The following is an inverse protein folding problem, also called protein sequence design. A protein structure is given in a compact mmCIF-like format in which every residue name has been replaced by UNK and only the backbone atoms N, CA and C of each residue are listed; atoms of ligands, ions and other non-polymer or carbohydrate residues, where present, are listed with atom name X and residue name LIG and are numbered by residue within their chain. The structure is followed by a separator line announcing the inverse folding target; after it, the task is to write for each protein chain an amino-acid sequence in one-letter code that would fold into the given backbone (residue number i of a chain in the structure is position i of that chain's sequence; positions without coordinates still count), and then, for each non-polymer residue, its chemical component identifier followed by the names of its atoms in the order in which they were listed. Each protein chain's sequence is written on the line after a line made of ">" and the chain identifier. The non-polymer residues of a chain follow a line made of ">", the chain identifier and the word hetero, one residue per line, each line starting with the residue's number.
data_IF_386087855420
#
_entry.id   IF_386087855420
#
_cell.length_a   1.000
_cell.length_b   1.000
_cell.length_c   1.000
_cell.angle_alpha   90.00
_cell.angle_beta   90.00
_cell.angle_gamma   90.00
#
_symmetry.space_group_name_H-M   'P 1'
#
loop_
_entity.id
_entity.type
_entity.pdbx_description
1 polymer ?
#
# COMPACT_ATOMS: atom_id res chain seq x y z
N UNK A 1 19.09 67.32 12.43
CA UNK A 1 20.72 67.17 12.13
C UNK A 1 20.70 66.04 11.82
N UNK A 2 21.64 65.73 10.62
CA UNK A 2 22.48 67.30 9.71
C UNK A 2 23.00 66.80 8.78
N UNK A 3 23.09 67.30 7.47
CA UNK A 3 23.09 67.13 6.37
C UNK A 3 24.81 67.45 5.79
N UNK A 4 25.29 66.48 5.18
CA UNK A 4 25.81 67.06 3.87
C UNK A 4 27.20 66.05 2.99
N UNK A 5 27.41 66.48 1.86
CA UNK A 5 27.46 65.84 0.73
C UNK A 5 29.15 66.23 0.19
N UNK A 6 29.43 65.51 -1.01
CA UNK A 6 30.62 66.14 -2.20
C UNK A 6 32.24 66.30 -1.42
N UNK A 7 33.19 66.27 -2.74
CA UNK A 7 32.93 66.59 -3.39
C UNK A 7 33.45 65.96 -5.05
N UNK A 8 33.57 65.95 -5.99
CA UNK A 8 34.11 65.38 -7.39
C UNK A 8 35.31 66.87 -7.98
N UNK A 9 36.10 66.61 -9.01
CA UNK A 9 36.67 66.50 -9.85
C UNK A 9 38.13 66.26 -10.00
N UNK A 10 39.26 66.64 -11.02
CA UNK A 10 39.07 67.05 -12.44
C UNK A 10 39.65 66.25 -13.52
N UNK A 11 39.78 65.95 -14.57
CA UNK A 11 40.64 66.25 -15.79
C UNK A 11 42.15 65.75 -15.86
N UNK A 12 42.85 64.97 -16.35
CA UNK A 12 43.97 65.48 -17.55
C UNK A 12 43.91 64.76 -18.86
N UNK A 13 43.96 65.44 -20.03
CA UNK A 13 44.77 64.87 -21.48
C UNK A 13 45.59 64.73 -21.19
N UNK A 14 47.13 63.69 -22.27
CA UNK A 14 47.85 63.80 -23.01
C UNK A 14 48.60 62.32 -23.86
N UNK A 15 48.47 62.06 -24.54
CA UNK A 15 49.08 60.84 -25.25
C UNK A 15 50.65 60.95 -24.86
N UNK A 16 51.43 59.56 -24.99
CA UNK A 16 52.08 59.12 -26.76
C UNK A 16 51.82 57.07 -26.83
N UNK A 17 51.83 57.50 -27.93
CA UNK A 17 52.33 56.22 -28.82
C UNK A 17 52.95 55.25 -28.28
N UNK A 18 52.78 54.12 -28.47
CA UNK A 18 53.85 52.71 -28.78
C UNK A 18 53.13 51.74 -29.49
N UNK A 19 54.33 50.62 -30.12
CA UNK A 19 53.73 50.28 -31.56
C UNK A 19 53.54 48.85 -31.44
N UNK A 20 52.85 48.01 -32.11
CA UNK A 20 52.71 46.84 -32.09
C UNK A 20 53.02 45.40 -31.89
N UNK A 21 51.96 44.50 -31.06
CA UNK A 21 52.01 43.12 -31.99
C UNK A 21 50.70 42.38 -31.18
N UNK A 22 50.19 41.67 -32.38
CA UNK A 22 49.03 41.56 -33.11
C UNK A 22 48.49 40.29 -32.20
N UNK A 23 46.97 40.15 -31.34
CA UNK A 23 46.64 38.97 -31.42
C UNK A 23 44.96 39.00 -32.01
N UNK A 24 45.03 38.22 -33.33
CA UNK A 24 43.64 38.40 -33.43
C UNK A 24 42.23 37.63 -32.35
N UNK A 25 41.63 37.80 -31.46
CA UNK A 25 40.70 37.44 -31.16
C UNK A 25 39.54 38.03 -32.28
N UNK A 26 38.89 37.43 -33.19
CA UNK A 26 37.35 37.41 -33.29
C UNK A 26 36.73 37.51 -32.50
N UNK A 27 35.90 38.32 -32.03
CA UNK A 27 34.65 38.47 -31.59
C UNK A 27 33.50 38.34 -33.01
N UNK A 28 33.32 36.88 -32.70
CA UNK A 28 31.61 36.52 -33.14
C UNK A 28 30.45 37.47 -32.02
N UNK A 29 30.07 38.45 -32.43
CA UNK A 29 29.14 38.89 -32.13
C UNK A 29 27.80 37.70 -32.09
N UNK A 30 28.00 37.00 -31.14
CA UNK A 30 26.68 35.80 -31.13
C UNK A 30 25.41 36.64 -31.38
N UNK A 31 24.17 36.63 -31.85
CA UNK A 31 22.78 37.32 -31.24
C UNK A 31 22.36 36.39 -30.24
N UNK A 32 21.17 37.23 -29.98
CA UNK A 32 20.87 36.85 -28.61
C UNK A 32 19.84 35.99 -28.70
N UNK A 33 19.64 34.89 -28.17
CA UNK A 33 19.20 33.99 -28.29
C UNK A 33 17.70 34.04 -28.53
N UNK A 34 16.73 33.17 -29.31
CA UNK A 34 15.69 33.78 -29.43
C UNK A 34 14.47 33.36 -27.66
N UNK A 35 13.53 34.53 -28.03
CA UNK A 35 12.74 33.96 -26.70
C UNK A 35 12.53 32.59 -26.80
N UNK A 36 12.34 32.49 -25.20
CA UNK A 36 12.07 30.76 -24.95
C UNK A 36 10.37 30.67 -25.45
N UNK A 37 10.52 29.36 -26.56
CA UNK A 37 9.31 29.05 -27.01
C UNK A 37 8.77 28.29 -26.01
N UNK A 38 7.43 28.47 -25.52
CA UNK A 38 6.83 27.49 -24.80
C UNK A 38 7.32 25.82 -25.51
N UNK A 39 8.27 25.38 -25.25
CA UNK A 39 8.17 24.41 -25.59
C UNK A 39 7.06 23.21 -25.13
N UNK A 40 6.10 22.98 -25.88
CA UNK A 40 5.17 21.91 -25.30
C UNK A 40 5.88 21.32 -24.55
N UNK A 41 5.35 21.15 -23.09
CA UNK A 41 5.78 19.61 -22.76
C UNK A 41 6.08 18.65 -22.94
N UNK A 42 6.70 17.85 -23.55
CA UNK A 42 6.73 16.55 -24.25
C UNK A 42 5.47 15.77 -23.10
N UNK A 43 4.47 15.96 -24.32
CA UNK A 43 3.58 14.91 -23.92
C UNK A 43 4.24 13.03 -24.27
N UNK A 44 4.22 12.55 -22.67
CA UNK A 44 5.06 11.80 -22.00
C UNK A 44 4.23 10.78 -23.22
N UNK A 45 4.43 10.25 -24.31
CA UNK A 45 3.95 9.14 -25.07
C UNK A 45 4.52 7.66 -24.39
N UNK A 46 3.26 7.38 -24.32
CA UNK A 46 3.24 6.02 -23.47
C UNK A 46 4.03 5.13 -24.61
N UNK A 47 4.65 4.42 -23.99
CA UNK A 47 5.56 3.36 -23.75
C UNK A 47 4.98 2.20 -24.93
N UNK A 48 5.39 2.10 -25.98
CA UNK A 48 4.29 1.19 -27.25
C UNK A 48 3.91 -0.19 -26.32
N UNK A 49 2.95 -0.56 -26.21
CA UNK A 49 1.97 -1.64 -25.71
C UNK A 49 3.60 -2.73 -26.48
N UNK A 50 3.90 -3.08 -25.60
CA UNK A 50 5.03 -4.64 -26.07
C UNK A 50 4.25 -6.04 -26.12
N UNK A 51 4.11 -6.53 -27.33
CA UNK A 51 3.04 -7.74 -27.63
C UNK A 51 3.20 -8.76 -26.20
N UNK A 52 1.84 -8.99 -25.87
CA UNK A 52 2.15 -9.77 -24.55
C UNK A 52 1.70 -9.23 -23.51
N UNK A 53 2.07 -7.75 -23.34
CA UNK A 53 1.92 -6.77 -21.66
C UNK A 53 0.60 -5.94 -22.00
N UNK A 54 0.11 -6.19 -20.32
CA UNK A 54 -0.87 -5.61 -20.04
C UNK A 54 -0.99 -4.39 -19.26
N UNK A 55 -1.47 -3.28 -18.95
CA UNK A 55 -1.47 -2.43 -18.78
C UNK A 55 -2.36 -2.21 -17.32
N UNK A 56 -2.16 -2.00 -16.07
CA UNK A 56 -3.19 -2.03 -15.16
C UNK A 56 -2.95 -0.50 -14.52
N UNK A 57 -4.00 0.54 -14.27
CA UNK A 57 -4.05 1.68 -13.70
C UNK A 57 -4.30 1.83 -12.50
N UNK A 58 -3.04 2.09 -12.00
CA UNK A 58 -3.61 2.51 -10.14
C UNK A 58 -3.44 3.98 -10.08
N UNK A 59 -3.93 4.18 -8.53
CA UNK A 59 -3.91 5.59 -8.08
C UNK A 59 -2.16 5.75 -7.70
N UNK A 60 -1.52 4.93 -6.99
CA UNK A 60 0.14 4.91 -6.80
C UNK A 60 0.25 3.70 -6.41
N UNK A 61 2.03 3.35 -6.14
CA UNK A 61 2.07 2.12 -5.75
C UNK A 61 2.51 1.37 -4.49
N UNK A 62 2.22 2.90 -3.49
CA UNK A 62 1.13 2.30 -2.05
C UNK A 62 2.50 2.54 -0.94
N UNK A 63 2.22 2.53 0.42
CA UNK A 63 3.06 2.56 1.51
C UNK A 63 4.30 1.67 1.25
N UNK A 64 4.38 -0.11 0.93
CA UNK A 64 4.69 -1.17 0.79
C UNK A 64 3.92 -2.23 0.46
N UNK A 65 5.01 -3.32 0.37
CA UNK A 65 4.86 -4.65 -0.41
C UNK A 65 4.68 -5.88 0.06
N UNK A 66 4.79 -5.54 1.96
CA UNK A 66 4.25 -6.61 3.26
C UNK A 66 2.83 -7.03 3.29
N UNK A 67 2.27 -7.99 2.71
CA UNK A 67 0.74 -8.21 2.94
C UNK A 67 0.21 -8.35 4.46
N UNK A 68 1.25 -8.49 5.40
CA UNK A 68 0.78 -9.06 6.93
C UNK A 68 1.28 -7.71 7.62
N UNK A 69 1.91 -6.37 6.82
CA UNK A 69 1.48 -5.08 7.80
C UNK A 69 0.41 -4.23 7.52
N UNK A 70 0.16 -3.73 8.93
CA UNK A 70 -1.11 -3.08 9.00
C UNK A 70 -0.49 -1.57 8.05
N UNK A 71 0.72 -0.92 8.46
CA UNK A 71 1.07 0.02 7.19
C UNK A 71 0.87 0.11 5.79
N UNK A 72 0.74 -1.35 5.51
CA UNK A 72 0.96 -1.75 4.18
C UNK A 72 -0.03 -2.23 3.69
N UNK A 73 -1.52 -2.13 4.00
CA UNK A 73 -2.85 -2.26 3.67
C UNK A 73 -3.07 -1.26 1.91
N UNK A 74 -2.89 -1.72 1.58
CA UNK A 74 -3.26 -1.27 0.08
C UNK A 74 -4.22 -2.59 -0.70
N UNK A 75 -5.17 -2.27 -1.91
CA UNK A 75 -5.39 -2.48 -3.33
C UNK A 75 -4.32 -3.15 -3.65
N UNK A 76 -3.74 -2.33 -4.03
CA UNK A 76 -2.30 -2.13 -4.56
C UNK A 76 -0.97 -3.69 -4.22
N UNK A 77 -0.93 -3.38 -2.88
CA UNK A 77 -0.36 -4.45 -2.36
C UNK A 77 -0.73 -5.97 -2.14
N UNK A 78 -2.42 -5.68 -2.21
CA UNK A 78 -3.08 -6.94 -2.05
C UNK A 78 -3.04 -7.76 -3.78
N UNK A 79 -2.86 -6.84 -4.59
CA UNK A 79 -3.22 -7.31 -6.16
C UNK A 79 -1.54 -8.24 -6.21
N UNK A 80 -0.20 -7.01 -5.97
CA UNK A 80 0.76 -7.78 -6.05
C UNK A 80 1.47 -8.97 -5.61
N UNK A 81 0.84 -9.31 -4.36
CA UNK A 81 1.01 -10.05 -3.18
C UNK A 81 0.02 -11.59 -3.78
N UNK A 82 -1.20 -11.13 -4.63
CA UNK A 82 -2.21 -12.44 -5.03
C UNK A 82 -1.35 -13.11 -6.34
N UNK A 83 -0.38 -12.16 -6.72
CA UNK A 83 0.61 -12.98 -8.38
C UNK A 83 1.54 -13.16 -8.01
N UNK A 84 2.39 -12.92 -6.86
CA UNK A 84 3.92 -12.85 -7.53
C UNK A 84 4.44 -13.71 -5.82
N UNK A 85 3.28 -13.86 -4.48
CA UNK A 85 3.40 -14.89 -3.47
C UNK A 85 2.69 -15.94 -3.03
N UNK A 86 3.52 -16.88 -2.71
CA UNK A 86 2.40 -18.37 -2.95
C UNK A 86 1.77 -17.88 -1.52
N UNK A 87 0.56 -18.74 -1.61
CA UNK A 87 -0.23 -19.16 -0.82
C UNK A 87 -0.79 -20.65 -0.51
N UNK A 88 -1.23 -21.34 0.99
CA UNK A 88 -1.55 -22.41 1.47
C UNK A 88 -2.94 -22.21 1.21
N UNK A 89 -3.94 -21.22 1.07
CA UNK A 89 -5.23 -21.52 0.15
C UNK A 89 -5.18 -19.71 -0.28
N UNK A 90 -6.48 -19.81 -0.75
CA UNK A 90 -6.45 -18.46 -1.74
C UNK A 90 -8.31 -18.19 -1.30
N UNK A 91 -8.52 -16.97 -1.61
CA UNK A 91 -10.33 -16.50 -1.08
C UNK A 91 -10.84 -16.57 -2.08
N UNK A 92 -12.10 -17.18 -1.70
CA UNK A 92 -12.96 -17.57 -3.70
C UNK A 92 -14.67 -17.00 -2.58
N UNK A 93 -15.21 -15.80 -3.99
CA UNK A 93 -16.00 -15.29 -3.36
C UNK A 93 -17.37 -16.03 -2.40
N UNK A 94 -17.83 -16.48 -1.66
CA UNK A 94 -18.99 -17.20 -0.80
C UNK A 94 -19.49 -16.29 -0.18
N UNK A 95 -21.20 -15.70 -0.35
CA UNK A 95 -22.12 -14.95 0.33
C UNK A 95 -22.29 -15.84 1.54
N UNK A 96 -22.29 -17.10 1.69
CA UNK A 96 -23.04 -18.06 2.94
C UNK A 96 -21.80 -17.90 4.21
N UNK A 97 -20.50 -17.13 3.69
CA UNK A 97 -19.71 -17.40 5.00
C UNK A 97 -19.52 -15.84 5.41
N UNK A 98 -19.52 -15.73 6.84
CA UNK A 98 -19.80 -14.46 7.97
C UNK A 98 -18.65 -13.17 7.14
N UNK A 99 -17.21 -14.08 6.25
CA UNK A 99 -16.34 -13.08 5.76
C UNK A 99 -16.53 -12.86 4.42
N UNK A 100 -17.88 -13.33 3.61
CA UNK A 100 -18.21 -13.52 2.20
C UNK A 100 -17.36 -14.40 1.41
N UNK A 101 -16.68 -14.85 2.08
CA UNK A 101 -15.20 -15.55 1.84
C UNK A 101 -14.70 -16.87 1.78
N UNK A 102 -14.70 -17.77 1.08
CA UNK A 102 -14.07 -19.22 1.65
C UNK A 102 -13.14 -20.02 1.05
N UNK A 103 -12.04 -19.95 1.97
CA UNK A 103 -10.89 -20.16 1.76
C UNK A 103 -10.45 -21.58 1.29
N UNK A 104 -9.90 -21.85 0.05
CA UNK A 104 -10.04 -23.21 -1.13
C UNK A 104 -8.17 -23.18 -1.22
N UNK A 105 -7.88 -24.66 -1.00
CA UNK A 105 -6.68 -24.77 -0.90
C UNK A 105 -5.44 -24.66 -2.28
N UNK A 106 -5.12 -23.95 -2.15
CA UNK A 106 -3.74 -23.41 -3.30
C UNK A 106 -3.35 -24.75 -3.75
N UNK A 107 -3.84 -25.51 -4.53
CA UNK A 107 -3.53 -26.82 -5.59
C UNK A 107 -1.87 -26.14 -6.76
N UNK A 108 -1.31 -24.99 -6.25
CA UNK A 108 -0.22 -24.73 -7.33
C UNK A 108 1.02 -24.96 -6.19
N UNK A 109 0.29 -24.44 -4.79
CA UNK A 109 1.60 -24.57 -3.45
C UNK A 109 1.25 -26.46 -2.92
N UNK A 110 0.54 -26.80 -2.96
CA UNK A 110 0.63 -27.93 -1.71
C UNK A 110 -0.65 -29.02 -2.72
N UNK A 111 0.24 -29.85 -1.90
CA UNK A 111 -0.15 -31.26 -2.38
C UNK A 111 -1.78 -31.75 -1.26
N UNK A 112 -1.64 -31.22 -0.01
CA UNK A 112 -2.55 -31.28 0.75
C UNK A 112 -2.62 -30.59 1.86
N UNK A 113 -3.27 -30.00 2.73
CA UNK A 113 -3.54 -29.63 3.84
C UNK A 113 -4.52 -30.42 4.39
N UNK A 114 -4.33 -30.67 5.86
CA UNK A 114 -5.61 -31.31 6.34
C UNK A 114 -5.29 -31.21 8.19
N UNK A 115 -6.30 -31.48 8.46
CA UNK A 115 -6.44 -31.66 10.16
C UNK A 115 -5.88 -33.13 10.54
N UNK A 116 -4.42 -33.57 10.82
CA UNK A 116 -4.29 -34.65 11.28
C UNK A 116 -4.23 -34.81 12.42
N UNK A 117 -4.81 -34.17 13.69
CA UNK A 117 -5.02 -34.25 15.08
C UNK A 117 -5.92 -33.10 15.77
N UNK A 118 -6.76 -33.81 16.76
CA UNK A 118 -7.29 -32.91 17.48
C UNK A 118 -7.28 -32.24 18.47
N UNK A 119 -6.24 -33.53 19.84
CA UNK A 119 -5.69 -33.14 20.86
C UNK A 119 -4.65 -33.96 21.04
N UNK A 120 -3.14 -32.54 20.57
CA UNK A 120 -3.18 -31.55 19.92
C UNK A 120 -4.02 -31.31 19.02
N UNK A 121 -4.64 -30.22 18.36
CA UNK A 121 -5.04 -29.55 17.53
C UNK A 121 -3.73 -29.66 16.70
N UNK A 122 -4.05 -30.67 15.41
CA UNK A 122 -2.60 -30.51 14.08
C UNK A 122 -2.98 -29.74 13.27
N UNK A 123 -2.60 -29.26 12.15
CA UNK A 123 -2.52 -29.12 10.78
C UNK A 123 -1.14 -29.14 9.73
N UNK A 124 -1.24 -30.77 8.92
CA UNK A 124 -0.06 -30.68 8.58
C UNK A 124 0.05 -30.05 6.87
N UNK A 125 0.33 -30.01 6.64
CA UNK A 125 0.81 -28.98 4.94
C UNK A 125 2.03 -30.03 4.62
N UNK A 126 1.55 -30.50 3.16
CA UNK A 126 2.42 -31.13 2.22
C UNK A 126 2.44 -30.20 1.35
N UNK A 127 3.96 -29.73 1.16
CA UNK A 127 4.32 -28.84 0.10
C UNK A 127 4.59 -29.20 -0.97
N UNK A 128 4.07 -28.97 -2.62
CA UNK A 128 4.87 -29.25 -3.41
C UNK A 128 6.52 -29.71 -3.60
N UNK A 129 7.13 -30.98 -3.94
CA UNK A 129 8.82 -30.92 -4.35
C UNK A 129 9.14 -29.55 -4.99
N UNK A 130 8.68 -29.48 -6.33
CA UNK A 130 8.88 -28.40 -7.36
C UNK A 130 8.69 -26.92 -6.94
N UNK A 131 7.80 -26.53 -6.08
CA UNK A 131 7.67 -25.14 -5.18
C UNK A 131 8.59 -24.84 -4.87
N UNK A 132 9.09 -23.78 -5.68
CA UNK A 132 10.52 -23.31 -5.34
C UNK A 132 10.15 -21.16 -5.48
N UNK A 133 11.22 -20.43 -4.80
CA UNK A 133 11.37 -19.28 -5.04
C UNK A 133 12.09 -18.72 -6.16
N UNK A 134 12.06 -17.58 -6.46
CA UNK A 134 12.70 -17.27 -7.96
C UNK A 134 14.04 -17.40 -7.72
N UNK A 135 14.75 -17.30 -6.71
CA UNK A 135 15.93 -18.07 -6.85
C UNK A 135 16.72 -19.33 -6.44
N UNK A 136 15.09 -20.00 -7.29
CA UNK A 136 15.73 -21.60 -7.15
C UNK A 136 15.39 -22.12 -5.76
N UNK A 137 15.61 -21.01 -4.00
CA UNK A 137 15.42 -21.66 -3.23
C UNK A 137 13.81 -22.74 -2.50
N UNK A 138 14.00 -23.63 -2.56
CA UNK A 138 12.55 -24.54 -2.22
C UNK A 138 11.75 -23.92 -1.55
N UNK A 139 10.61 -23.88 -1.78
CA UNK A 139 9.39 -23.18 -0.62
C UNK A 139 9.20 -24.23 0.29
N UNK A 140 9.50 -24.32 1.82
CA UNK A 140 9.55 -25.17 2.80
C UNK A 140 8.45 -24.77 3.99
N UNK A 141 8.66 -26.01 5.12
CA UNK A 141 8.42 -25.56 5.89
C UNK A 141 9.54 -24.07 7.13
N UNK A 142 10.63 -24.06 6.88
CA UNK A 142 11.08 -22.94 7.28
C UNK A 142 10.55 -21.41 6.90
N UNK A 143 10.00 -21.52 5.65
CA UNK A 143 8.64 -20.21 5.20
C UNK A 143 7.61 -19.75 6.03
N UNK A 144 7.19 -21.25 6.37
CA UNK A 144 5.74 -21.13 7.38
C UNK A 144 6.30 -21.01 8.94
N UNK A 145 7.39 -21.61 9.28
CA UNK A 145 7.98 -21.01 10.76
C UNK A 145 8.20 -19.94 10.77
N UNK A 146 8.93 -19.36 9.76
CA UNK A 146 9.70 -18.06 10.04
C UNK A 146 8.41 -16.95 9.66
N UNK A 147 7.19 -17.44 9.13
CA UNK A 147 5.89 -16.55 9.12
C UNK A 147 4.95 -16.49 10.32
N UNK A 148 5.08 -17.61 11.10
CA UNK A 148 4.54 -17.71 12.55
C UNK A 148 5.18 -16.91 13.58
N UNK A 149 6.74 -17.16 13.37
CA UNK A 149 7.37 -16.06 14.17
C UNK A 149 7.23 -14.36 14.14
N UNK A 150 7.11 -14.45 13.06
CA UNK A 150 6.88 -12.51 12.20
C UNK A 150 5.82 -12.36 13.04
N UNK A 151 4.79 -12.99 12.62
CA UNK A 151 3.13 -12.87 13.19
C UNK A 151 2.84 -12.76 14.66
N UNK A 152 3.82 -13.19 15.25
CA UNK A 152 3.37 -13.36 16.87
C UNK A 152 4.43 -12.45 17.43
N UNK A 153 6.11 -12.07 16.93
CA UNK A 153 6.90 -11.11 17.65
C UNK A 153 6.55 -9.76 17.20
N UNK A 154 6.21 -9.65 16.16
CA UNK A 154 6.11 -7.98 15.12
C UNK A 154 4.89 -6.83 15.41
N UNK A 155 5.26 -5.99 15.98
CA UNK A 155 4.15 -4.93 16.18
C UNK A 155 3.74 -4.39 15.00
N UNK A 156 2.14 -4.14 14.88
CA UNK A 156 1.68 -3.81 13.75
C UNK A 156 1.42 -4.62 12.47
N UNK A 157 1.62 -5.57 13.34
CA UNK A 157 0.75 -6.71 11.95
C UNK A 157 -0.48 -7.56 11.85
N UNK A 158 -1.35 -7.34 10.99
CA UNK A 158 -2.79 -7.73 10.45
C UNK A 158 -3.27 -8.81 11.48
N UNK A 159 -4.23 -8.53 12.36
CA UNK A 159 -4.93 -9.81 13.10
C UNK A 159 -4.29 -11.08 13.50
N UNK A 160 -3.21 -10.83 14.28
CA UNK A 160 -2.44 -11.95 14.66
C UNK A 160 -2.77 -13.77 15.49
N UNK A 161 -4.03 -12.63 15.86
CA UNK A 161 -4.73 -14.13 17.25
C UNK A 161 -4.56 -15.22 16.83
N UNK A 162 -4.95 -15.41 15.49
CA UNK A 162 -4.46 -16.80 15.00
C UNK A 162 -3.47 -17.67 14.84
N UNK A 163 -2.01 -16.98 14.98
CA UNK A 163 -0.88 -17.10 14.83
C UNK A 163 -0.13 -17.33 16.29
N UNK A 164 -0.90 -16.52 16.98
CA UNK A 164 -0.83 -16.59 18.91
C UNK A 164 -0.96 -17.64 19.54
N UNK A 165 -2.07 -18.71 19.04
CA UNK A 165 -2.42 -20.20 18.92
C UNK A 165 -1.27 -21.08 18.80
N UNK A 166 -0.51 -20.54 17.76
CA UNK A 166 0.36 -21.71 17.46
C UNK A 166 1.94 -22.32 18.18
N UNK A 167 1.76 -23.19 18.78
CA UNK A 167 2.49 -23.62 19.64
C UNK A 167 4.16 -24.16 19.06
N UNK A 168 3.83 -24.90 17.39
CA UNK A 168 5.47 -25.01 16.79
C UNK A 168 4.94 -25.63 15.23
N UNK A 169 5.97 -25.16 14.82
CA UNK A 169 5.53 -25.31 13.52
C UNK A 169 7.13 -26.18 12.95
N UNK A 170 6.67 -27.74 12.55
CA UNK A 170 8.23 -28.35 12.55
C UNK A 170 8.49 -28.76 10.99
N UNK A 171 9.24 -28.94 10.72
CA UNK A 171 9.51 -29.46 9.46
C UNK A 171 10.52 -30.85 9.10
N UNK A 172 9.64 -31.50 8.56
CA UNK A 172 9.56 -32.56 7.76
C UNK A 172 9.52 -33.00 6.72
N UNK A 173 10.30 -34.53 5.98
CA UNK A 173 10.54 -34.56 4.67
C UNK A 173 11.74 -33.66 3.96
N UNK A 174 12.32 -33.67 4.68
CA UNK A 174 13.14 -32.54 4.04
C UNK A 174 12.74 -30.93 3.87
N UNK A 175 11.42 -30.49 4.80
CA UNK A 175 11.15 -29.33 4.85
C UNK A 175 10.23 -29.39 3.36
N UNK A 176 9.57 -30.69 3.32
CA UNK A 176 8.66 -30.19 2.03
C UNK A 176 7.04 -30.46 3.05
N UNK A 177 6.98 -30.97 4.22
CA UNK A 177 5.91 -30.83 5.11
C UNK A 177 6.13 -30.26 6.34
N UNK A 178 5.58 -29.32 6.78
CA UNK A 178 5.29 -28.67 7.40
C UNK A 178 4.30 -29.22 8.69
N UNK A 179 4.31 -28.93 10.15
CA UNK A 179 3.82 -29.77 10.84
C UNK A 179 3.36 -28.44 12.11
N UNK A 180 1.66 -28.37 11.99
CA UNK A 180 1.43 -26.57 12.91
C UNK A 180 0.85 -27.74 13.86
N UNK A 181 1.09 -27.16 15.34
CA UNK A 181 0.64 -27.35 16.15
C UNK A 181 -0.13 -25.98 17.24
N UNK A 182 -1.16 -26.52 17.52
CA UNK A 182 -1.73 -25.54 17.92
C UNK A 182 -2.30 -25.97 19.38
N UNK A 183 -2.11 -24.37 20.77
CA UNK A 183 -2.50 -24.62 22.09
C UNK A 183 -3.87 -24.79 22.00
N UNK A 184 -4.77 -24.73 20.78
CA UNK A 184 -6.33 -25.04 20.97
C UNK A 184 -6.87 -25.44 19.76
N UNK A 185 -8.13 -25.95 19.29
CA UNK A 185 -9.13 -26.09 18.02
C UNK A 185 -9.20 -24.12 17.39
N UNK A 186 -8.45 -24.09 16.25
CA UNK A 186 -8.94 -23.04 15.67
C UNK A 186 -9.40 -22.83 14.13
N UNK A 187 -10.29 -22.86 13.95
CA UNK A 187 -11.45 -23.71 13.16
C UNK A 187 -10.98 -22.61 11.84
N UNK A 188 -10.42 -21.51 11.94
CA UNK A 188 -10.18 -20.73 10.85
C UNK A 188 -8.66 -20.91 10.40
N UNK A 189 -8.17 -22.20 10.54
CA UNK A 189 -6.91 -21.82 10.41
C UNK A 189 -6.50 -22.02 8.60
N UNK A 190 -7.45 -21.79 7.55
CA UNK A 190 -7.17 -21.85 6.44
C UNK A 190 -7.06 -20.61 6.13
N UNK A 191 -6.81 -19.76 7.05
CA UNK A 191 -6.89 -18.25 6.95
C UNK A 191 -5.37 -17.73 7.42
N UNK A 192 -4.36 -18.73 7.90
CA UNK A 192 -2.85 -18.76 7.91
C UNK A 192 -2.78 -19.28 6.49
N UNK A 193 -1.41 -18.85 6.96
CA UNK A 193 -0.16 -19.10 5.75
C UNK A 193 -0.25 -18.81 4.44
N UNK A 194 -1.26 -17.59 4.31
CA UNK A 194 -1.10 -16.83 3.03
C UNK A 194 -0.26 -16.11 3.09
N UNK A 195 0.26 -15.81 1.95
CA UNK A 195 1.46 -14.95 0.85
C UNK A 195 2.59 -14.80 1.70
N UNK A 196 2.84 -16.11 1.75
CA UNK A 196 3.95 -16.19 2.36
C UNK A 196 5.70 -15.66 1.60
N UNK A 197 6.34 -15.37 2.90
CA UNK A 197 7.52 -14.41 2.32
C UNK A 197 8.45 -16.06 2.35
N UNK A 198 9.77 -15.37 1.32
CA UNK A 198 10.89 -16.09 1.69
C UNK A 198 11.75 -15.46 2.94
N UNK A 199 11.73 -16.97 3.89
CA UNK A 199 12.46 -16.53 4.90
C UNK A 199 14.13 -16.46 4.48
N UNK A 200 14.94 -16.52 4.01
CA UNK A 200 16.42 -16.77 3.84
C UNK A 200 16.02 -15.11 3.22
N UNK A 201 15.25 -14.47 3.02
CA UNK A 201 15.88 -13.18 2.18
C UNK A 201 15.64 -12.19 2.91
N UNK A 202 13.86 -12.13 3.74
CA UNK A 202 13.23 -10.96 4.52
C UNK A 202 14.22 -11.16 5.41
N UNK A 203 14.86 -12.11 6.41
CA UNK A 203 15.98 -12.01 7.31
C UNK A 203 17.41 -11.14 7.17
N UNK A 204 17.28 -11.02 6.16
CA UNK A 204 18.99 -10.34 5.43
C UNK A 204 18.91 -9.27 5.57
N UNK A 205 17.88 -8.77 4.43
CA UNK A 205 17.42 -7.56 3.83
C UNK A 205 17.34 -6.57 5.09
N UNK A 206 17.71 -5.26 4.60
CA UNK A 206 17.68 -4.38 5.33
C UNK A 206 15.86 -3.59 5.44
N UNK A 207 16.11 -3.27 6.83
CA UNK A 207 15.12 -3.36 7.27
C UNK A 207 13.83 -4.61 8.18
N UNK A 208 14.68 -5.75 7.04
CA UNK A 208 13.81 -7.01 7.66
C UNK A 208 12.26 -6.86 7.34
N UNK A 209 11.47 -7.62 8.17
CA UNK A 209 10.01 -7.79 7.87
C UNK A 209 9.13 -6.44 8.22
N UNK A 210 9.73 -5.86 8.69
CA UNK A 210 8.78 -4.45 9.03
C UNK A 210 8.98 -3.25 8.16
N UNK A 211 10.03 -3.17 6.99
CA UNK A 211 10.36 -2.22 6.26
C UNK A 211 10.84 -2.49 5.16
N UNK A 212 11.83 -3.80 4.90
CA UNK A 212 12.39 -4.16 4.29
C UNK A 212 12.23 -4.68 2.36
N UNK A 213 10.27 -4.64 3.04
CA UNK A 213 9.39 -4.65 1.69
C UNK A 213 8.86 -3.94 1.40
N UNK A 214 8.75 -2.32 1.73
CA UNK A 214 8.78 -1.20 1.63
C UNK A 214 8.62 -0.80 0.07
N UNK A 215 9.76 -1.08 -0.55
CA UNK A 215 10.14 -0.54 -2.11
C UNK A 215 10.55 -1.66 -2.48
N UNK A 216 10.71 -2.82 -2.05
CA UNK A 216 11.30 -4.12 -2.70
C UNK A 216 10.82 -5.19 -2.75
N UNK A 217 10.68 -6.34 -3.37
CA UNK A 217 10.21 -7.49 -3.01
C UNK A 217 11.64 -8.39 -4.46
N UNK A 218 12.70 -8.72 -4.11
CA UNK A 218 13.81 -8.89 -4.93
C UNK A 218 13.62 -10.83 -5.41
N UNK A 219 12.88 -11.36 -4.02
CA UNK A 219 12.48 -13.01 -4.66
C UNK A 219 11.02 -13.23 -4.19
N UNK A 220 10.32 -13.72 -4.83
CA UNK A 220 9.12 -14.07 -4.74
C UNK A 220 8.66 -15.59 -5.46
N UNK A 221 7.57 -15.90 -5.14
CA UNK A 221 7.12 -17.23 -5.73
C UNK A 221 5.91 -17.63 -6.25
N UNK A 222 5.39 -16.53 -7.42
CA UNK A 222 4.45 -16.75 -7.59
C UNK A 222 3.93 -17.14 -8.93
N UNK A 223 3.22 -16.78 -10.05
CA UNK A 223 2.93 -16.78 -11.62
C UNK A 223 3.72 -15.56 -12.03
N UNK A 224 3.91 -14.47 -11.48
CA UNK A 224 4.67 -13.34 -11.96
C UNK A 224 5.68 -13.43 -10.67
N UNK A 225 7.25 -12.38 -11.44
CA UNK A 225 8.13 -11.94 -10.83
C UNK A 225 7.42 -10.76 -10.81
N UNK A 226 8.50 -9.51 -9.62
CA UNK A 226 8.65 -8.36 -9.81
C UNK A 226 9.65 -8.09 -10.56
N UNK A 227 9.57 -7.40 -11.66
CA UNK A 227 10.76 -6.64 -12.02
C UNK A 227 11.73 -5.32 -11.92
N UNK A 228 10.51 -4.62 -11.84
CA UNK A 228 11.04 -3.20 -11.28
C UNK A 228 10.06 -2.68 -10.30
N UNK A 229 10.21 -2.10 -9.07
CA UNK A 229 9.51 -0.98 -8.43
C UNK A 229 9.85 0.41 -8.89
N UNK A 230 9.74 1.41 -9.55
CA UNK A 230 9.71 2.71 -9.51
C UNK A 230 8.71 3.50 -8.61
N UNK A 231 8.91 4.03 -7.65
CA UNK A 231 8.34 5.14 -7.01
C UNK A 231 8.62 6.62 -7.75
N UNK A 232 9.29 6.95 -8.38
CA UNK A 232 9.38 8.16 -9.17
C UNK A 232 8.31 8.09 -10.12
N UNK A 233 7.76 7.41 -11.33
CA UNK A 233 6.70 6.78 -12.09
C UNK A 233 5.53 6.43 -11.49
N UNK A 234 5.96 5.89 -10.37
CA UNK A 234 4.25 5.34 -9.53
C UNK A 234 4.25 3.90 -10.12
N UNK A 235 5.23 3.19 -10.94
CA UNK A 235 5.17 2.17 -11.46
C UNK A 235 5.48 0.95 -11.48
N UNK A 236 4.82 -0.38 -10.98
CA UNK A 236 5.41 -1.75 -10.55
C UNK A 236 5.52 -2.68 -12.52
N UNK A 237 6.49 -3.25 -12.83
CA UNK A 237 6.35 -4.41 -13.82
C UNK A 237 6.70 -5.68 -12.88
N UNK A 238 5.40 -6.37 -13.18
CA UNK A 238 5.67 -7.73 -13.08
C UNK A 238 5.94 -8.13 -14.68
N UNK A 239 6.71 -9.13 -14.87
CA UNK A 239 7.21 -10.23 -15.69
C UNK A 239 6.72 -11.69 -15.40
N UNK A 240 6.35 -12.40 -16.40
CA UNK A 240 6.01 -14.39 -16.41
C UNK A 240 6.91 -14.40 -15.35
N UNK A 241 7.24 -15.08 -14.22
CA UNK A 241 7.97 -16.10 -14.07
C UNK A 241 8.49 -17.28 -14.44
N UNK A 242 9.32 -17.00 -15.16
CA UNK A 242 9.77 -18.54 -16.10
C UNK A 242 10.06 -19.69 -15.18
N UNK A 243 10.52 -19.60 -14.20
CA UNK A 243 10.44 -20.44 -13.11
C UNK A 243 9.25 -21.07 -12.38
N UNK A 244 8.35 -20.61 -12.76
CA UNK A 244 7.22 -21.28 -12.16
C UNK A 244 6.54 -22.46 -12.30
N UNK A 245 6.51 -23.27 -11.47
CA UNK A 245 6.18 -24.81 -12.01
C UNK A 245 4.72 -25.37 -12.35
N UNK A 246 3.85 -24.32 -11.43
CA UNK A 246 2.02 -24.42 -12.02
C UNK A 246 2.07 -23.88 -13.75
N UNK A 247 0.56 -23.83 -14.19
CA UNK A 247 0.25 -23.09 -15.38
C UNK A 247 1.39 -21.75 -15.36
N UNK A 248 1.99 -21.51 -17.08
CA UNK A 248 2.40 -20.46 -16.80
C UNK A 248 1.01 -19.16 -17.72
N UNK A 249 1.63 -18.17 -17.07
CA UNK A 249 0.72 -17.09 -16.62
C UNK A 249 0.69 -16.76 -18.77
N UNK A 250 -0.39 -16.58 -19.14
CA UNK A 250 -0.90 -15.77 -20.80
C UNK A 250 0.48 -14.64 -20.76
N UNK A 251 0.28 -13.03 -20.16
CA UNK A 251 0.75 -12.18 -20.68
C UNK A 251 2.29 -12.43 -19.74
N UNK A 252 2.92 -12.07 -20.72
CA UNK A 252 4.83 -11.71 -20.87
C UNK A 252 4.51 -10.71 -19.21
N UNK A 253 3.95 -9.92 -19.14
CA UNK A 253 4.18 -8.80 -18.63
C UNK A 253 2.69 -8.08 -18.12
N UNK A 254 3.14 -7.75 -16.74
CA UNK A 254 1.78 -6.82 -16.44
C UNK A 254 2.29 -5.36 -15.79
N UNK A 255 2.12 -4.61 -16.24
CA UNK A 255 2.75 -3.13 -16.07
C UNK A 255 1.32 -2.11 -15.07
N UNK A 256 1.93 -2.07 -13.92
CA UNK A 256 0.88 -1.20 -12.76
C UNK A 256 1.71 0.28 -12.93
N UNK A 257 0.88 1.12 -13.52
CA UNK A 257 0.89 2.39 -13.40
C UNK A 257 0.23 3.76 -13.07
N UNK A 258 0.45 4.79 -12.75
CA UNK A 258 0.07 5.68 -12.32
C UNK A 258 -1.31 6.08 -13.32
N UNK A 259 -2.60 6.23 -12.90
CA UNK A 259 -3.67 6.67 -14.10
C UNK A 259 -4.10 7.88 -14.17
N UNK A 260 -3.14 8.85 -13.39
CA UNK A 260 -3.31 10.70 -14.06
C UNK A 260 -4.56 10.94 -13.29
N UNK A 261 -5.15 12.43 -13.93
CA UNK A 261 -6.57 12.34 -14.12
C UNK A 261 -7.71 11.73 -14.50
N UNK A 262 -8.85 12.08 -13.78
CA UNK A 262 -9.94 10.66 -14.51
C UNK A 262 -9.95 10.88 -16.42
N UNK A 263 -9.59 12.56 -16.82
CA UNK A 263 -9.80 12.57 -18.24
C UNK A 263 -8.76 12.19 -18.86
N UNK A 264 -7.57 11.91 -18.33
CA UNK A 264 -6.06 10.99 -19.13
C UNK A 264 -6.46 9.83 -19.03
N UNK A 265 -6.96 9.19 -17.76
CA UNK A 265 -6.97 7.78 -17.84
C UNK A 265 -8.52 7.59 -18.80
N UNK A 266 -9.83 8.37 -19.19
CA UNK A 266 -10.56 7.96 -19.86
C UNK A 266 -10.07 7.93 -21.27
N UNK A 267 -9.32 8.78 -21.48
CA UNK A 267 -8.52 8.86 -22.94
C UNK A 267 -7.76 7.85 -23.23
N UNK A 268 -6.63 7.30 -22.47
CA UNK A 268 -5.94 6.09 -22.48
C UNK A 268 -6.22 4.63 -22.70
N UNK A 269 -8.08 4.23 -21.77
CA UNK A 269 -8.76 2.87 -22.07
C UNK A 269 -9.59 3.51 -23.86
N UNK A 270 -10.08 4.55 -24.09
CA UNK A 270 -10.42 4.46 -25.23
C UNK A 270 -9.55 4.48 -25.74
N UNK A 271 -8.49 4.74 -26.24
CA UNK A 271 -7.25 4.64 -27.20
C UNK A 271 -6.56 3.14 -26.91
N UNK A 272 -7.01 2.47 -26.30
CA UNK A 272 -6.64 1.09 -25.64
C UNK A 272 -5.43 0.84 -25.34
N UNK A 273 -4.60 1.98 -24.48
CA UNK A 273 -3.62 1.99 -23.81
C UNK A 273 -3.26 1.46 -22.44
N UNK A 274 -4.73 1.44 -22.09
CA UNK A 274 -4.55 0.66 -20.75
C UNK A 274 -6.28 0.01 -20.84
N UNK A 275 -5.77 -1.39 -20.40
CA UNK A 275 -6.73 -2.59 -20.03
C UNK A 275 -7.15 -2.60 -18.85
N UNK A 276 -6.51 -2.68 -17.85
CA UNK A 276 -7.50 -2.48 -16.13
C UNK A 276 -7.12 -1.25 -16.01
N UNK A 277 -7.94 -1.41 -14.88
CA UNK A 277 -8.09 0.22 -13.96
C UNK A 277 -8.51 -0.85 -12.77
N UNK A 278 -7.76 0.25 -11.83
CA UNK A 278 -8.55 -0.19 -10.23
C UNK A 278 -7.84 1.47 -9.65
N UNK A 279 -9.36 2.09 -9.35
CA UNK A 279 -8.65 3.46 -8.80
C UNK A 279 -9.38 4.09 -8.12
N UNK A 280 -9.38 5.18 -7.42
CA UNK A 280 -10.34 5.93 -6.26
C UNK A 280 -11.31 6.72 -7.56
N UNK A 281 -12.45 7.03 -7.29
CA UNK A 281 -12.79 7.35 -7.90
C UNK A 281 -14.45 8.06 -7.43
N UNK A 282 -15.36 9.08 -7.99
CA UNK A 282 -16.12 9.74 -7.62
C UNK A 282 -17.34 9.02 -8.52
N UNK A 283 -18.69 9.71 -8.31
CA UNK A 283 -19.80 9.24 -9.18
C UNK A 283 -20.02 8.98 -10.61
N UNK A 284 -19.10 11.02 -10.74
CA UNK A 284 -18.71 11.54 -12.42
C UNK A 284 -17.30 10.60 -13.18
N UNK A 285 -16.52 10.51 -12.20
CA UNK A 285 -15.06 9.88 -12.72
C UNK A 285 -15.49 7.95 -13.07
N UNK A 286 -16.47 7.59 -12.27
CA UNK A 286 -17.20 6.52 -12.37
C UNK A 286 -17.86 6.59 -13.88
N UNK A 287 -18.91 7.99 -14.10
CA UNK A 287 -19.89 7.45 -14.91
C UNK A 287 -19.10 8.34 -16.95
N UNK A 288 -17.80 8.63 -16.44
CA UNK A 288 -17.33 8.90 -17.49
C UNK A 288 -16.52 8.00 -18.46
N UNK A 289 -16.01 6.81 -17.27
CA UNK A 289 -15.49 5.23 -18.24
C UNK A 289 -16.46 4.89 -18.43
N UNK A 290 -17.78 4.73 -17.48
CA UNK A 290 -18.99 4.07 -18.40
C UNK A 290 -19.22 4.21 -19.39
N UNK A 291 -19.26 5.61 -20.11
CA UNK A 291 -19.37 6.00 -20.97
C UNK A 291 -18.65 5.28 -22.63
N UNK A 292 -17.58 4.69 -22.14
CA UNK A 292 -16.66 4.45 -23.14
C UNK A 292 -17.27 3.32 -23.92
N UNK A 293 -17.47 3.02 -25.05
CA UNK A 293 -17.71 1.50 -26.03
C UNK A 293 -16.77 0.54 -25.15
N UNK A 294 -17.90 -0.72 -24.94
CA UNK A 294 -17.01 -1.45 -25.22
C UNK A 294 -16.50 -1.84 -23.33
N UNK A 295 -16.41 -1.03 -22.44
CA UNK A 295 -15.87 -0.78 -21.17
C UNK A 295 -16.85 -1.18 -20.41
N UNK A 296 -16.22 -2.49 -19.25
CA UNK A 296 -16.62 -2.63 -18.32
C UNK A 296 -16.35 -1.95 -16.90
N UNK A 297 -17.05 -1.48 -15.99
CA UNK A 297 -17.17 -0.67 -15.11
C UNK A 297 -17.68 -1.21 -13.76
N UNK A 298 -17.78 -1.31 -12.71
CA UNK A 298 -18.04 -1.48 -11.44
C UNK A 298 -16.98 -0.85 -10.08
N UNK A 299 -17.77 -0.89 -9.18
CA UNK A 299 -17.13 -0.14 -7.95
C UNK A 299 -16.92 -1.41 -6.56
N UNK A 300 -16.11 -1.69 -6.20
CA UNK A 300 -15.68 -2.72 -5.43
C UNK A 300 -15.25 -2.05 -4.25
N UNK A 301 -15.92 -3.14 -2.84
CA UNK A 301 -15.13 -2.49 -1.80
C UNK A 301 -13.70 -3.02 -1.50
N UNK A 302 -13.00 -2.11 -1.15
CA UNK A 302 -11.39 -2.76 -0.53
C UNK A 302 -11.40 -3.46 1.04
N UNK A 303 -10.50 -4.50 0.83
CA UNK A 303 -10.17 -5.02 1.85
C UNK A 303 -9.35 -4.22 3.02
N UNK A 304 -9.96 -3.54 3.58
CA UNK A 304 -9.17 -2.39 4.92
C UNK A 304 -10.37 -1.03 5.24
N UNK A 305 -10.27 -1.32 6.33
CA UNK A 305 -10.99 0.25 7.12
C UNK A 305 -9.87 0.82 7.50
N UNK A 306 -10.40 2.54 7.44
CA UNK A 306 -9.81 2.84 8.46
C UNK A 306 -10.72 3.40 9.91
N UNK A 307 -9.46 3.43 11.05
CA UNK A 307 -9.91 3.64 12.54
C UNK A 307 -9.20 4.36 13.44
N UNK A 308 -9.82 5.73 14.15
CA UNK A 308 -9.01 6.21 15.24
C UNK A 308 -8.97 5.84 16.52
N UNK A 309 -7.73 5.09 16.50
CA UNK A 309 -7.91 4.26 18.06
C UNK A 309 -6.93 5.04 18.99
N UNK A 310 -7.40 5.39 20.15
CA UNK A 310 -7.09 5.83 21.36
C UNK A 310 -6.47 5.49 22.58
N UNK A 311 -5.28 4.99 22.72
CA UNK A 311 -4.46 4.78 23.75
C UNK A 311 -4.84 5.12 25.29
N UNK A 312 -5.76 4.19 25.74
CA UNK A 312 -6.19 4.28 26.79
C UNK A 312 -5.23 3.74 28.16
N UNK A 313 -4.17 3.35 27.85
CA UNK A 313 -2.84 3.08 28.61
C UNK A 313 -2.25 4.49 29.56
N UNK A 314 -2.36 5.74 28.34
CA UNK A 314 -1.84 6.99 28.71
C UNK A 314 -2.50 7.10 29.91
N UNK A 315 -2.13 7.87 30.84
CA UNK A 315 -2.52 9.03 31.81
C UNK A 315 -3.90 9.67 31.52
N UNK A 316 -3.41 10.81 30.67
CA UNK A 316 -4.51 11.49 30.07
C UNK A 316 -5.98 11.19 29.36
N UNK A 317 -5.63 10.09 29.11
CA UNK A 317 -7.01 9.07 28.28
C UNK A 317 -7.48 7.51 29.30
N UNK A 318 -6.63 7.48 30.16
CA UNK A 318 -7.55 6.74 31.17
C UNK A 318 -8.68 6.73 31.89
N UNK A 319 -9.52 7.74 32.32
CA UNK A 319 -10.21 8.01 32.46
C UNK A 319 -11.25 7.86 31.37
N UNK A 320 -12.60 6.87 31.10
CA UNK A 320 -13.50 6.66 29.52
C UNK A 320 -14.32 7.85 29.91
N UNK A 321 -14.80 8.23 30.55
CA UNK A 321 -15.54 10.00 29.80
C UNK A 321 -14.85 11.33 29.23
N UNK A 322 -13.59 10.62 29.92
CA UNK A 322 -12.14 11.61 28.63
C UNK A 322 -12.53 11.38 27.49
N UNK A 323 -12.20 9.73 27.34
CA UNK A 323 -12.13 9.18 25.71
C UNK A 323 -13.96 8.97 25.04
N UNK A 324 -15.07 9.18 25.72
CA UNK A 324 -15.97 9.57 25.16
C UNK A 324 -16.24 10.78 25.17
N UNK A 325 -15.91 12.20 25.53
CA UNK A 325 -15.89 13.11 25.36
C UNK A 325 -14.77 13.63 24.05
N UNK A 326 -13.48 12.86 23.88
CA UNK A 326 -12.99 13.24 22.60
C UNK A 326 -13.49 12.56 21.35
N UNK A 327 -13.97 11.27 21.54
CA UNK A 327 -14.53 10.93 20.44
C UNK A 327 -16.19 11.60 19.88
N UNK A 328 -16.78 12.14 20.85
CA UNK A 328 -17.92 12.62 20.82
C UNK A 328 -17.85 13.93 20.19
N UNK A 329 -16.47 14.70 19.96
CA UNK A 329 -16.23 15.98 19.65
C UNK A 329 -15.97 15.74 18.14
N UNK A 330 -15.73 14.46 17.93
CA UNK A 330 -15.32 14.24 16.36
C UNK A 330 -16.01 13.87 15.66
N UNK A 331 -16.45 14.51 14.10
CA UNK A 331 -17.40 14.19 13.05
C UNK A 331 -16.79 13.34 12.46
N UNK A 332 -17.52 12.19 12.72
CA UNK A 332 -17.14 10.71 11.90
C UNK A 332 -17.25 11.01 10.40
N UNK A 333 -18.28 11.58 10.13
CA UNK A 333 -18.73 11.70 8.88
C UNK A 333 -17.78 12.94 7.73
N UNK A 334 -17.52 13.89 8.64
CA UNK A 334 -16.22 14.73 8.36
C UNK A 334 -14.88 13.87 7.81
N UNK A 335 -14.66 13.03 8.78
CA UNK A 335 -13.60 12.52 8.67
C UNK A 335 -13.47 11.55 7.69
N UNK A 336 -14.67 10.70 7.68
CA UNK A 336 -15.15 9.65 6.41
C UNK A 336 -14.67 10.60 4.81
N UNK A 337 -15.87 11.43 5.05
CA UNK A 337 -15.45 12.73 4.09
C UNK A 337 -13.81 12.95 3.59
N UNK A 338 -13.39 13.22 4.29
CA UNK A 338 -11.92 13.54 4.17
C UNK A 338 -10.96 12.52 3.91
N UNK A 339 -11.20 11.49 4.63
CA UNK A 339 -10.57 9.92 4.21
C UNK A 339 -10.37 9.88 2.58
N UNK A 340 -11.83 9.79 1.99
CA UNK A 340 -12.07 9.59 1.06
C UNK A 340 -11.23 10.34 -0.09
N UNK A 341 -11.32 11.53 0.14
CA UNK A 341 -11.39 11.90 -0.64
C UNK A 341 -12.82 13.15 -1.61
N UNK A 342 -12.43 14.26 -2.23
CA UNK A 342 -13.65 14.94 -2.86
C UNK A 342 -13.58 14.05 -4.05
N UNK A 343 -13.06 13.65 -4.19
CA UNK A 343 -12.78 12.61 -5.53
C UNK A 343 -13.33 11.14 -5.50
N UNK A 344 -13.93 10.98 -4.38
CA UNK A 344 -14.42 9.21 -3.94
C UNK A 344 -15.53 9.17 -3.89
N UNK A 345 -16.28 8.12 -3.13
CA UNK A 345 -17.63 7.77 -2.51
C UNK A 345 -17.53 7.17 -1.03
N UNK A 346 -17.99 8.00 -0.14
CA UNK A 346 -17.81 7.66 1.38
C UNK A 346 -18.90 5.95 1.51
N UNK A 347 -18.07 5.17 1.94
CA UNK A 347 -18.69 4.40 2.44
C UNK A 347 -18.30 4.61 4.40
N UNK A 348 -19.26 4.14 4.94
CA UNK A 348 -19.45 5.20 6.43
C UNK A 348 -19.03 2.86 7.24
N UNK A 349 -18.09 3.02 7.63
CA UNK A 349 -17.93 1.58 8.44
C UNK A 349 -18.45 2.01 10.22
N UNK A 350 -19.73 1.99 10.65
CA UNK A 350 -20.68 1.68 11.76
C UNK A 350 -20.34 0.65 12.74
N UNK A 351 -19.63 -0.87 12.20
CA UNK A 351 -19.78 -1.75 13.15
C UNK A 351 -18.39 -1.36 13.79
N UNK A 352 -17.68 -2.30 15.08
CA UNK A 352 -16.11 -2.55 15.23
C UNK A 352 -15.64 -3.53 14.96
N UNK A 353 -16.30 -5.05 14.48
CA UNK A 353 -16.19 -6.65 14.26
C UNK A 353 -16.23 -6.17 12.66
N UNK A 354 -17.64 -6.31 12.21
CA UNK A 354 -17.90 -6.25 10.81
C UNK A 354 -17.65 -5.19 9.70
N UNK A 355 -16.76 -5.45 8.73
CA UNK A 355 -16.94 -4.25 7.72
C UNK A 355 -17.71 -4.06 7.29
N UNK A 356 -18.08 -3.23 6.13
CA UNK A 356 -19.09 -3.35 5.54
C UNK A 356 -19.34 -3.83 3.93
N UNK A 357 -18.46 -4.82 3.71
CA UNK A 357 -18.33 -6.02 2.94
C UNK A 357 -18.72 -7.26 3.13
N UNK A 358 -19.28 -7.19 4.42
CA UNK A 358 -19.22 -8.65 5.16
C UNK A 358 -20.96 -8.79 5.10
N UNK A 359 -21.30 -9.78 4.60
CA UNK A 359 -22.41 -10.49 4.40
C UNK A 359 -23.66 -10.14 5.43
N UNK A 360 -23.14 -10.09 6.65
CA UNK A 360 -24.08 -9.92 7.92
C UNK A 360 -23.77 -8.94 8.59
N UNK A 361 -23.27 -7.83 8.11
CA UNK A 361 -22.96 -6.42 8.26
C UNK A 361 -24.17 -5.72 8.59
N UNK A 362 -24.14 -5.09 10.27
CA UNK A 362 -25.64 -4.54 10.69
C UNK A 362 -24.56 -3.04 11.48
N UNK A 363 -24.86 -1.81 11.30
CA UNK A 363 -24.53 -0.59 12.11
C UNK A 363 -24.55 -1.08 13.35
N UNK A 364 -24.05 -0.70 14.51
CA UNK A 364 -23.71 -1.14 15.73
C UNK A 364 -23.43 0.27 16.55
N UNK A 365 -23.11 1.05 15.96
CA UNK A 365 -22.38 2.71 16.63
C UNK A 365 -24.24 3.31 16.97
N UNK A 366 -23.47 3.61 18.32
CA UNK A 366 -24.36 4.63 19.43
C UNK A 366 -24.90 5.60 18.16
N UNK A 367 -26.07 6.63 19.00
CA UNK A 367 -26.00 7.61 18.45
C UNK A 367 -25.17 8.77 19.00
N UNK A 368 -24.64 9.72 18.00
CA UNK A 368 -23.97 10.60 18.02
C UNK A 368 -23.71 11.43 19.49
N UNK A 369 -22.80 11.82 20.71
CA UNK A 369 -23.10 12.03 21.42
C UNK A 369 -23.53 13.93 21.24
N UNK A 370 -22.69 14.44 20.54
CA UNK A 370 -22.64 15.65 20.18
C UNK A 370 -21.93 16.73 20.90
N UNK A 371 -21.00 18.00 19.98
CA UNK A 371 -20.32 18.29 20.71
C UNK A 371 -20.42 19.09 22.51
N UNK A 372 -21.74 19.37 22.73
CA UNK A 372 -22.16 20.30 23.87
C UNK A 372 -21.97 19.28 25.19
N UNK A 373 -22.30 17.93 24.87
CA UNK A 373 -22.61 16.61 26.05
C UNK A 373 -20.75 16.26 26.01
N UNK A 374 -20.30 16.36 25.02
CA UNK A 374 -19.34 16.00 25.15
C UNK A 374 -18.27 17.12 25.98
N UNK A 375 -18.43 18.12 26.11
CA UNK A 375 -18.10 19.58 26.70
C UNK A 375 -18.20 19.47 28.32
N UNK A 376 -19.41 18.96 28.28
CA UNK A 376 -19.95 18.31 29.75
C UNK A 376 -19.20 17.27 30.49
N UNK A 377 -18.43 16.51 29.69
CA UNK A 377 -18.21 15.10 29.72
C UNK A 377 -16.83 15.30 30.57
N UNK A 378 -16.36 16.07 29.73
CA UNK A 378 -14.98 16.97 30.29
C UNK A 378 -14.51 17.53 31.37
N UNK A 379 -15.92 18.53 31.64
CA UNK A 379 -15.95 18.97 33.28
C UNK A 379 -16.68 17.90 34.32
N UNK A 380 -17.09 16.48 33.42
CA UNK A 380 -17.52 16.02 34.54
C UNK A 380 -16.67 14.94 35.12
N UNK A 381 -15.49 15.04 34.10
CA UNK A 381 -13.97 14.70 34.45
C UNK A 381 -12.92 15.60 34.95
N UNK A 382 -13.11 16.81 35.46
CA UNK A 382 -12.66 17.50 36.46
C UNK A 382 -11.66 18.90 35.52
N UNK A 383 -11.89 18.39 34.27
CA UNK A 383 -11.33 19.70 33.03
C UNK A 383 -12.49 20.84 33.32
N UNK A 384 -11.73 21.95 33.44
CA UNK A 384 -12.10 23.21 33.36
C UNK A 384 -11.44 24.02 32.02
N UNK A 385 -12.92 24.87 31.75
CA UNK A 385 -12.02 26.22 30.40
C UNK A 385 -11.65 27.63 30.93
N UNK A 386 -10.60 27.25 30.93
CA UNK A 386 -9.55 28.75 31.21
C UNK A 386 -9.98 29.67 30.21
N UNK A 387 -10.62 30.80 30.57
CA UNK A 387 -10.75 31.88 29.75
C UNK A 387 -9.57 32.91 29.46
N UNK A 388 -8.15 32.60 28.17
CA UNK A 388 -7.52 33.17 28.51
C UNK A 388 -6.69 32.79 26.85
N UNK A 389 -5.84 33.28 26.92
CA UNK A 389 -4.81 32.95 25.40
C UNK A 389 -3.90 32.02 25.57
N UNK A 390 -4.42 30.80 24.70
CA UNK A 390 -3.94 29.61 24.32
C UNK A 390 -2.07 29.44 24.98
N UNK A 391 -1.91 28.73 26.42
CA UNK A 391 -0.22 28.91 26.39
C UNK A 391 0.40 27.99 25.25
N UNK A 392 1.48 28.70 24.99
CA UNK A 392 2.65 28.62 23.59
C UNK A 392 2.63 26.94 24.23
N UNK A 393 3.10 25.95 23.23
CA UNK A 393 3.22 24.45 22.85
C UNK A 393 4.42 24.29 23.68
N UNK A 394 3.91 23.68 24.95
CA UNK A 394 5.65 23.10 25.65
C UNK A 394 6.96 22.59 24.47
N UNK A 395 8.29 22.98 24.39
CA UNK A 395 9.03 22.49 23.48
C UNK A 395 9.07 21.08 24.23
#
# INVERSE_FOLDING_TARGET
>A
MGVLTGPRKPQRRRAPLAVLLVVAVGACTVDPPPAPQSTQTSQAVAPPVTVGQIIMAIDSIGAGFNPHLLSDQSPVNAAVSALVLPSAFRPVSDPATPSGSRWEMDPTLLVSAEETGADPFIVTYKIRPEAAWTDNAPIGADDFWYLWRQMVSQPGVVDPAGYDLITGVESVDGGKTAVVTFAQPYPAWRELFSDLLPSHIVKDVPGGFPAGLARALPVTGGQFRVETIDPQRDEILLARNDRYWGPPATPDQILFRRAGSPSVLADSIRNGDTQVAQVHGGPAAFAQLSAIPDVRTSRLITSRTLQLTLRARKPTLADPLVRKAILGILDVDLLAAVGAGGDNSVTLDQSLVRAPSDPGYVATAPPPLGAERALELLVEAGYQVEQGPLPAPAE
#
